data_IF_138592355358
#
_entry.id   IF_138592355358
#
_cell.length_a   1.000
_cell.length_b   1.000
_cell.length_c   1.000
_cell.angle_alpha   90.00
_cell.angle_beta   90.00
_cell.angle_gamma   90.00
#
_symmetry.space_group_name_H-M   'P 1'
#
loop_
_entity.id
_entity.type
_entity.pdbx_description
1 polymer ?
#
# COMPACT_ATOMS: atom_id res chain seq x y z
N UNK A 1 50.96 7.98 -19.22
CA UNK A 1 51.72 6.79 -19.70
C UNK A 1 52.28 6.49 -21.06
N UNK A 2 51.59 6.63 -21.92
CA UNK A 2 52.31 6.54 -23.27
C UNK A 2 53.74 7.50 -23.64
N UNK A 3 53.61 8.88 -22.85
CA UNK A 3 55.41 9.66 -22.73
C UNK A 3 56.45 9.06 -21.62
N UNK A 4 55.65 8.36 -20.81
CA UNK A 4 56.14 7.22 -19.98
C UNK A 4 56.64 6.07 -20.28
N UNK A 5 55.93 5.74 -21.54
CA UNK A 5 56.83 4.37 -22.24
C UNK A 5 57.57 4.87 -22.99
N UNK A 6 57.50 5.99 -23.35
CA UNK A 6 58.73 6.62 -24.73
C UNK A 6 59.93 6.93 -23.44
N UNK A 7 59.73 7.34 -22.95
CA UNK A 7 60.72 7.64 -22.30
C UNK A 7 62.04 6.86 -21.34
N UNK A 8 61.41 5.46 -20.89
CA UNK A 8 61.65 4.18 -20.34
C UNK A 8 62.38 3.54 -21.74
N UNK A 9 61.48 3.21 -23.00
CA UNK A 9 62.19 3.06 -23.67
C UNK A 9 63.30 3.75 -24.36
N UNK A 10 63.44 5.06 -24.17
CA UNK A 10 64.35 5.65 -24.37
C UNK A 10 65.83 5.59 -23.66
N UNK A 11 65.43 5.34 -22.51
CA UNK A 11 66.67 5.23 -21.49
C UNK A 11 67.00 3.81 -22.16
N UNK A 12 66.44 3.21 -21.66
CA UNK A 12 66.55 1.16 -22.18
C UNK A 12 67.12 1.07 -23.09
N UNK A 13 66.81 1.87 -24.34
CA UNK A 13 68.08 1.49 -25.03
C UNK A 13 69.31 2.49 -25.44
N UNK A 14 68.96 3.54 -24.83
CA UNK A 14 70.45 4.52 -25.08
C UNK A 14 71.60 3.50 -24.14
N UNK A 15 70.96 2.99 -22.88
CA UNK A 15 71.53 1.94 -21.69
C UNK A 15 72.57 0.94 -22.73
N UNK A 16 71.39 0.16 -23.74
CA UNK A 16 71.82 -1.00 -24.65
C UNK A 16 72.99 -0.69 -25.88
N UNK A 17 72.59 0.59 -26.02
CA UNK A 17 73.64 1.22 -27.61
C UNK A 17 74.70 1.58 -26.51
N UNK A 18 74.67 2.18 -25.47
CA UNK A 18 76.20 2.66 -24.73
C UNK A 18 76.65 0.97 -24.94
N UNK A 19 76.37 -0.23 -23.69
CA UNK A 19 76.78 -1.24 -23.73
C UNK A 19 77.39 -1.88 -24.88
N UNK A 20 76.72 -1.97 -25.74
CA UNK A 20 77.12 -2.61 -27.03
C UNK A 20 78.39 -1.75 -27.79
N UNK A 21 78.15 -0.58 -27.98
CA UNK A 21 79.68 0.49 -28.07
C UNK A 21 80.95 -0.52 -27.40
N UNK A 22 80.60 -0.20 -25.71
CA UNK A 22 82.05 -0.47 -25.06
C UNK A 22 82.35 -2.13 -25.24
N UNK A 23 81.28 -3.02 -25.70
CA UNK A 23 82.03 -4.67 -26.22
C UNK A 23 82.18 -4.65 -27.65
N UNK A 24 81.84 -3.74 -28.52
CA UNK A 24 82.63 -3.87 -30.11
C UNK A 24 83.85 -2.67 -29.84
N UNK A 25 84.47 -2.17 -28.91
CA UNK A 25 85.51 -1.55 -28.16
C UNK A 25 86.32 -2.48 -27.82
N UNK A 26 86.30 -3.10 -27.04
CA UNK A 26 86.91 -4.32 -26.30
C UNK A 26 87.22 -5.27 -27.02
N UNK A 27 85.99 -5.48 -27.61
CA UNK A 27 86.79 -7.02 -28.63
C UNK A 27 87.45 -6.99 -29.83
N UNK A 28 87.53 -5.81 -30.22
CA UNK A 28 87.91 -5.86 -31.56
C UNK A 28 87.10 -6.27 -32.92
N UNK A 29 86.36 -6.76 -32.75
CA UNK A 29 85.32 -7.87 -33.11
C UNK A 29 85.60 -7.25 -34.85
N UNK A 30 85.74 -8.18 -35.56
CA UNK A 30 86.07 -8.44 -36.82
C UNK A 30 87.17 -7.67 -38.20
N UNK A 31 87.89 -6.93 -36.94
CA UNK A 31 88.73 -5.96 -38.29
C UNK A 31 87.82 -4.87 -39.06
N UNK A 32 86.41 -4.44 -38.10
CA UNK A 32 85.93 -3.39 -38.89
C UNK A 32 86.28 -2.14 -38.79
N UNK A 33 85.82 -1.53 -39.60
CA UNK A 33 86.23 0.40 -39.28
C UNK A 33 85.29 0.70 -37.39
N UNK A 34 85.85 1.93 -36.97
CA UNK A 34 85.08 1.87 -36.04
C UNK A 34 83.58 2.70 -36.36
N UNK A 35 83.36 3.68 -37.85
CA UNK A 35 82.09 4.12 -38.05
C UNK A 35 81.43 2.94 -38.49
N UNK A 36 81.99 1.33 -38.43
CA UNK A 36 80.97 0.56 -39.21
C UNK A 36 80.18 0.18 -37.80
N UNK A 37 81.12 0.04 -36.67
CA UNK A 37 80.47 -0.84 -35.39
C UNK A 37 79.51 0.22 -35.24
N UNK A 38 79.73 1.52 -35.08
CA UNK A 38 79.40 2.23 -34.11
C UNK A 38 77.71 2.39 -35.39
N UNK A 39 77.72 2.04 -36.41
CA UNK A 39 76.12 1.80 -37.36
C UNK A 39 75.88 0.90 -36.97
N UNK A 40 76.31 -0.44 -36.55
CA UNK A 40 75.98 -1.68 -36.22
C UNK A 40 75.39 -1.42 -34.96
N UNK A 41 75.97 -0.71 -34.25
CA UNK A 41 75.59 -0.24 -33.14
C UNK A 41 73.51 0.49 -32.46
N UNK A 42 74.02 1.12 -33.71
CA UNK A 42 72.60 2.10 -34.17
C UNK A 42 71.51 1.68 -34.30
N UNK A 43 71.92 0.63 -34.82
CA UNK A 43 71.00 0.02 -35.89
C UNK A 43 70.22 -0.83 -35.42
N UNK A 44 71.12 -1.90 -33.85
CA UNK A 44 70.70 -2.84 -33.44
C UNK A 44 69.89 -2.33 -32.34
N UNK A 45 70.06 -1.21 -31.84
CA UNK A 45 69.43 0.13 -30.68
C UNK A 45 68.23 0.39 -30.91
N UNK A 46 68.20 1.06 -32.52
CA UNK A 46 67.07 1.48 -32.94
C UNK A 46 65.87 0.24 -33.14
N UNK A 47 66.28 -1.02 -33.81
CA UNK A 47 65.82 -1.89 -33.70
C UNK A 47 64.81 -2.64 -32.54
N UNK A 48 65.75 -2.86 -31.50
CA UNK A 48 65.34 -3.20 -30.05
C UNK A 48 63.98 -1.92 -29.66
N UNK A 49 64.77 -0.44 -29.73
CA UNK A 49 63.78 0.75 -29.76
C UNK A 49 62.32 0.52 -30.01
N UNK A 50 62.55 0.29 -32.03
CA UNK A 50 60.67 -0.17 -31.82
C UNK A 50 60.11 -1.16 -31.17
N UNK A 51 61.00 -2.52 -31.19
CA UNK A 51 60.09 -3.47 -30.31
C UNK A 51 59.80 -3.08 -29.53
N UNK A 52 60.36 -3.09 -28.26
CA UNK A 52 60.10 -2.79 -26.63
C UNK A 52 58.89 -0.90 -26.92
N UNK A 53 59.58 -0.49 -27.86
CA UNK A 53 58.02 0.50 -27.85
C UNK A 53 56.76 0.06 -28.28
N UNK A 54 56.39 -0.55 -29.15
CA UNK A 54 55.43 -1.28 -30.13
C UNK A 54 55.00 -2.36 -28.55
N UNK A 55 55.95 -3.20 -28.38
CA UNK A 55 54.94 -4.23 -27.10
C UNK A 55 54.53 -3.45 -25.74
N UNK A 56 55.13 -2.30 -25.20
CA UNK A 56 54.39 -1.23 -24.24
C UNK A 56 52.81 -0.33 -25.28
N UNK A 57 53.34 -0.30 -26.00
CA UNK A 57 51.73 0.57 -26.79
C UNK A 57 51.44 -0.51 -26.58
N UNK A 58 50.93 -1.77 -27.07
CA UNK A 58 50.08 -2.68 -27.55
C UNK A 58 49.27 -3.19 -26.07
N UNK A 59 50.33 -3.10 -25.16
CA UNK A 59 50.02 -3.73 -23.46
C UNK A 59 48.43 -2.47 -23.27
N UNK A 60 49.16 -1.12 -23.71
CA UNK A 60 48.35 0.04 -23.14
C UNK A 60 46.80 0.31 -24.18
N UNK A 61 47.08 -0.19 -25.59
CA UNK A 61 45.68 -0.36 -26.41
C UNK A 61 44.91 -1.34 -25.88
N UNK A 62 45.53 -2.65 -25.45
CA UNK A 62 44.42 -3.65 -25.63
C UNK A 62 43.74 -3.27 -24.34
N UNK A 63 44.21 -2.48 -23.02
CA UNK A 63 43.90 -2.00 -22.21
C UNK A 63 42.61 -1.23 -22.30
N UNK A 64 43.07 0.06 -23.04
CA UNK A 64 41.84 0.77 -23.52
C UNK A 64 40.95 -0.35 -24.51
N UNK A 65 40.76 -0.99 -25.10
CA UNK A 65 39.88 -1.60 -25.54
C UNK A 65 38.99 -2.57 -24.69
N UNK A 66 39.31 -2.59 -23.65
CA UNK A 66 38.70 -3.55 -22.30
C UNK A 66 37.76 -2.32 -21.78
N UNK A 67 38.26 -1.15 -21.58
CA UNK A 67 37.53 -0.14 -21.10
C UNK A 67 36.81 0.48 -21.94
N UNK A 68 36.93 0.31 -23.30
CA UNK A 68 35.83 1.04 -24.29
C UNK A 68 35.05 0.19 -24.20
N UNK A 69 35.25 -1.39 -23.93
CA UNK A 69 33.88 -2.49 -24.00
C UNK A 69 33.03 -2.18 -22.63
N UNK A 70 34.04 -1.91 -21.47
CA UNK A 70 32.93 -2.04 -20.71
C UNK A 70 31.98 -0.80 -20.84
N UNK A 71 32.57 0.47 -21.31
CA UNK A 71 32.08 1.28 -21.29
C UNK A 71 30.65 1.07 -22.38
N UNK A 72 30.71 0.17 -23.21
CA UNK A 72 29.31 -0.12 -24.46
C UNK A 72 28.23 -1.13 -23.63
N UNK A 73 28.63 -1.72 -22.80
CA UNK A 73 27.68 -2.70 -22.01
C UNK A 73 27.13 -1.78 -20.73
N UNK A 74 28.11 -0.60 -19.91
CA UNK A 74 26.98 0.11 -19.37
C UNK A 74 26.00 1.19 -20.11
N UNK A 75 26.66 1.19 -21.33
CA UNK A 75 25.34 2.20 -22.44
C UNK A 75 24.63 1.29 -22.62
N UNK A 76 24.52 -0.36 -22.65
CA UNK A 76 23.41 -1.40 -23.14
C UNK A 76 22.36 -1.82 -22.18
N UNK A 77 22.78 -0.87 -20.99
CA UNK A 77 21.79 -1.43 -19.65
C UNK A 77 22.69 -2.21 -18.85
N UNK A 78 24.21 -2.88 -19.00
CA UNK A 78 24.43 -3.95 -17.99
C UNK A 78 25.14 -3.22 -17.27
N UNK A 79 24.56 -2.59 -15.86
CA UNK A 79 25.16 -2.49 -14.99
C UNK A 79 25.87 -2.67 -13.82
N UNK A 80 25.84 -4.45 -13.81
CA UNK A 80 26.95 -4.87 -13.42
C UNK A 80 28.62 -5.03 -13.51
N UNK A 81 28.67 -4.75 -14.79
CA UNK A 81 30.07 -4.62 -15.34
C UNK A 81 31.24 -3.99 -14.43
N UNK A 82 32.37 -4.56 -13.88
CA UNK A 82 33.26 -3.88 -13.79
C UNK A 82 34.46 -3.51 -14.43
N UNK A 83 34.94 -2.14 -14.77
CA UNK A 83 36.30 -1.93 -15.77
C UNK A 83 37.19 -2.40 -14.48
N UNK A 84 38.48 -3.41 -14.98
CA UNK A 84 39.33 -3.84 -13.84
C UNK A 84 40.05 -2.43 -13.81
N UNK A 85 40.38 -2.17 -12.83
CA UNK A 85 41.77 -1.02 -12.19
C UNK A 85 43.37 -1.64 -12.05
N UNK A 86 43.55 -2.28 -13.08
CA UNK A 86 45.02 -2.37 -13.27
C UNK A 86 46.32 -1.71 -12.71
N UNK A 87 45.96 -0.10 -12.90
CA UNK A 87 46.86 0.65 -12.84
C UNK A 87 46.99 1.83 -12.25
N UNK A 88 47.88 2.76 -11.17
CA UNK A 88 47.84 3.60 -10.64
C UNK A 88 47.92 5.03 -11.04
N UNK A 89 47.34 4.95 -12.27
CA UNK A 89 47.76 6.01 -13.54
C UNK A 89 46.47 6.38 -13.90
N UNK A 90 46.32 7.49 -14.99
CA UNK A 90 45.25 7.92 -15.74
C UNK A 90 44.06 7.11 -16.25
N UNK A 91 44.60 6.20 -16.35
CA UNK A 91 43.56 4.78 -17.14
C UNK A 91 42.81 3.85 -15.85
N UNK A 92 43.66 4.18 -14.85
CA UNK A 92 43.09 3.39 -13.59
C UNK A 92 42.28 3.88 -12.91
N UNK A 93 42.59 5.97 -12.79
CA UNK A 93 41.45 6.41 -12.30
C UNK A 93 39.82 6.53 -13.28
N UNK A 94 40.43 6.41 -14.85
CA UNK A 94 38.74 6.13 -15.64
C UNK A 94 38.67 5.08 -15.55
N UNK A 95 39.22 3.95 -15.29
CA UNK A 95 38.30 2.76 -14.63
C UNK A 95 37.83 2.83 -13.31
N UNK A 96 37.92 3.26 -12.51
CA UNK A 96 37.39 3.73 -11.12
C UNK A 96 36.27 4.45 -11.65
N UNK A 97 36.59 5.38 -12.26
CA UNK A 97 35.43 6.68 -12.65
C UNK A 97 34.02 5.81 -13.64
N UNK A 98 34.29 5.12 -14.48
CA UNK A 98 33.42 3.98 -14.97
C UNK A 98 32.51 2.76 -13.89
N UNK A 99 33.56 2.47 -13.14
CA UNK A 99 32.72 1.49 -12.03
C UNK A 99 31.58 2.59 -11.38
N UNK A 100 32.29 3.68 -10.73
CA UNK A 100 31.28 4.50 -10.12
C UNK A 100 30.07 4.80 -10.82
N UNK A 101 30.67 5.28 -11.76
CA UNK A 101 29.19 5.83 -13.20
C UNK A 101 28.39 4.20 -12.98
N UNK A 102 28.11 3.09 -13.74
CA UNK A 102 28.06 2.18 -13.40
C UNK A 102 27.03 1.91 -12.46
N UNK A 103 27.83 2.30 -11.07
CA UNK A 103 27.17 2.32 -9.62
C UNK A 103 26.08 3.27 -9.59
N UNK A 104 26.29 4.25 -9.89
CA UNK A 104 25.03 5.65 -10.12
C UNK A 104 24.29 4.83 -10.87
N UNK A 105 24.46 4.18 -11.94
CA UNK A 105 23.11 3.85 -12.57
C UNK A 105 22.21 2.95 -12.45
N UNK A 106 23.19 1.88 -11.83
CA UNK A 106 22.48 0.71 -11.25
C UNK A 106 21.58 1.21 -10.34
N UNK A 107 21.78 2.31 -9.26
CA UNK A 107 20.84 2.63 -7.41
C UNK A 107 20.04 3.72 -8.32
N UNK A 108 20.41 4.23 -9.38
CA UNK A 108 18.90 5.16 -10.38
C UNK A 108 18.19 3.82 -10.69
N UNK A 109 18.18 3.61 -11.67
CA UNK A 109 17.30 2.23 -12.40
C UNK A 109 16.36 1.41 -11.21
N UNK A 110 17.20 0.92 -9.92
CA UNK A 110 16.59 0.36 -8.54
C UNK A 110 15.88 1.31 -8.06
N UNK A 111 15.79 2.25 -8.13
CA UNK A 111 15.36 3.53 -7.68
C UNK A 111 13.99 4.04 -8.39
N UNK A 112 13.87 3.82 -9.92
CA UNK A 112 12.99 4.28 -10.78
C UNK A 112 11.87 2.93 -10.52
N UNK A 113 12.74 1.56 -10.29
CA UNK A 113 11.92 0.53 -10.48
C UNK A 113 10.31 0.66 -9.63
N UNK A 114 11.35 1.05 -7.95
CA UNK A 114 10.55 1.63 -6.72
C UNK A 114 9.40 2.30 -6.93
N UNK A 115 9.64 3.07 -7.62
CA UNK A 115 8.86 4.58 -7.76
C UNK A 115 7.88 3.91 -8.97
N UNK A 116 8.19 3.07 -9.90
CA UNK A 116 7.19 2.85 -10.57
C UNK A 116 6.11 1.61 -10.09
N UNK A 117 6.55 1.08 -9.15
CA UNK A 117 5.78 -0.05 -8.40
C UNK A 117 4.90 0.52 -7.28
N UNK A 118 5.45 1.64 -6.91
CA UNK A 118 4.61 2.52 -5.89
C UNK A 118 3.97 3.35 -6.39
N UNK A 119 3.47 4.24 -7.71
CA UNK A 119 2.68 4.86 -8.48
C UNK A 119 1.87 3.74 -9.05
N UNK A 120 1.99 2.38 -9.23
CA UNK A 120 1.35 1.40 -9.86
C UNK A 120 -0.16 1.09 -8.58
N UNK A 121 0.98 1.10 -7.15
CA UNK A 121 0.08 0.46 -5.84
C UNK A 121 -1.14 1.42 -5.75
N UNK A 122 -0.40 3.01 -6.01
CA UNK A 122 -1.31 3.96 -5.53
C UNK A 122 -2.60 3.89 -6.42
N UNK A 123 -2.22 4.00 -7.89
CA UNK A 123 -3.18 4.18 -8.92
C UNK A 123 -4.48 2.51 -8.75
N UNK A 124 -3.70 1.90 -8.36
CA UNK A 124 -4.58 0.89 -8.01
C UNK A 124 -5.34 0.66 -7.09
N UNK A 125 -5.27 1.63 -6.06
CA UNK A 125 -5.77 1.75 -4.22
C UNK A 125 -6.53 3.21 -5.11
N UNK A 126 -6.50 3.79 -5.69
CA UNK A 126 -7.41 4.98 -5.79
C UNK A 126 -8.68 4.63 -7.10
N UNK A 127 -8.18 3.54 -7.82
CA UNK A 127 -9.31 3.15 -8.81
C UNK A 127 -10.43 2.02 -8.11
N UNK A 128 -9.76 1.35 -6.72
CA UNK A 128 -10.66 0.65 -5.99
C UNK A 128 -11.38 1.67 -5.29
N UNK A 129 -11.10 2.71 -4.76
CA UNK A 129 -11.72 3.12 -3.57
C UNK A 129 -12.87 4.18 -4.69
N UNK A 130 -12.70 4.44 -6.38
CA UNK A 130 -13.89 4.89 -6.98
C UNK A 130 -14.33 4.08 -7.56
N UNK A 131 -13.99 2.11 -7.35
CA UNK A 131 -15.23 1.66 -7.83
C UNK A 131 -16.45 1.51 -6.58
N UNK A 132 -15.20 1.45 -5.06
CA UNK A 132 -16.15 1.57 -4.35
C UNK A 132 -17.43 2.05 -3.81
N UNK A 133 -16.80 3.80 -4.23
CA UNK A 133 -17.66 4.78 -3.82
C UNK A 133 -18.86 4.61 -4.98
N UNK A 134 -18.61 3.73 -6.33
CA UNK A 134 -19.71 4.19 -7.45
C UNK A 134 -20.45 2.84 -7.37
N UNK A 135 -20.32 2.10 -6.39
CA UNK A 135 -20.52 0.78 -5.90
C UNK A 135 -21.96 1.32 -4.53
N UNK A 136 -21.34 1.96 -3.60
CA UNK A 136 -21.95 2.69 -2.66
C UNK A 136 -23.29 3.18 -3.23
N UNK A 137 -22.71 4.60 -3.95
CA UNK A 137 -23.57 5.88 -4.66
C UNK A 137 -24.95 4.38 -5.24
N UNK A 138 -24.66 3.89 -6.11
CA UNK A 138 -25.87 2.69 -7.12
C UNK A 138 -26.34 1.97 -6.03
N UNK A 139 -25.64 1.34 -4.85
CA UNK A 139 -26.92 0.47 -3.78
C UNK A 139 -27.69 1.63 -3.55
N UNK A 140 -27.26 2.73 -2.56
CA UNK A 140 -27.79 3.23 -1.81
C UNK A 140 -29.26 4.00 -2.40
N UNK A 141 -28.70 4.10 -4.30
CA UNK A 141 -29.75 4.87 -5.22
C UNK A 141 -31.07 3.58 -5.01
N UNK A 142 -30.75 2.26 -5.46
CA UNK A 142 -31.46 1.43 -5.14
C UNK A 142 -32.33 1.38 -4.25
N UNK A 143 -31.95 0.77 -3.05
CA UNK A 143 -32.06 0.77 -1.57
C UNK A 143 -33.31 1.79 -1.41
N UNK A 144 -32.80 3.14 -1.65
CA UNK A 144 -34.07 4.17 -1.70
C UNK A 144 -35.07 4.50 -2.34
N UNK A 145 -34.89 4.36 -3.90
CA UNK A 145 -35.79 4.02 -5.07
C UNK A 145 -37.23 3.05 -4.27
N UNK A 146 -37.04 1.70 -3.75
CA UNK A 146 -37.78 0.55 -3.15
C UNK A 146 -38.97 0.89 -2.31
N UNK A 147 -38.54 2.28 -0.94
CA UNK A 147 -39.66 1.93 -0.52
C UNK A 147 -40.37 3.52 -0.99
N UNK A 148 -39.50 4.27 -1.53
CA UNK A 148 -40.10 5.40 -2.30
C UNK A 148 -41.24 5.11 -3.15
N UNK A 149 -41.35 4.29 -4.22
CA UNK A 149 -41.98 3.20 -5.32
C UNK A 149 -43.32 3.16 -4.12
N UNK A 150 -42.60 2.00 -3.27
CA UNK A 150 -43.84 1.81 -2.35
C UNK A 150 -45.03 2.48 -1.60
N UNK A 151 -44.46 3.75 -1.19
CA UNK A 151 -44.51 5.19 -0.55
C UNK A 151 -45.91 5.71 -1.82
N UNK A 152 -45.26 6.14 -2.79
CA UNK A 152 -46.08 6.62 -4.09
C UNK A 152 -46.82 5.56 -4.21
N UNK A 153 -47.02 4.53 -4.68
CA UNK A 153 -47.67 3.61 -4.74
C UNK A 153 -49.23 3.74 -4.17
N UNK A 154 -49.12 3.40 -3.13
CA UNK A 154 -49.98 3.61 -1.97
C UNK A 154 -50.78 4.27 -1.95
N UNK A 155 -50.13 6.00 -2.04
CA UNK A 155 -50.72 7.16 -1.81
C UNK A 155 -51.63 7.43 -3.08
N UNK A 156 -50.90 7.08 -4.36
CA UNK A 156 -51.52 7.16 -5.46
C UNK A 156 -53.48 6.08 -5.63
N UNK A 157 -52.79 4.69 -5.26
CA UNK A 157 -54.12 3.94 -4.91
C UNK A 157 -55.23 4.95 -3.50
N UNK A 158 -54.53 5.65 -2.92
CA UNK A 158 -55.64 6.15 -1.86
C UNK A 158 -55.97 7.41 -2.71
N UNK A 159 -55.52 8.25 -3.52
CA UNK A 159 -56.14 9.38 -4.35
C UNK A 159 -56.51 9.18 -5.62
N UNK A 160 -56.41 7.96 -5.67
CA UNK A 160 -57.01 7.57 -7.26
C UNK A 160 -58.43 6.17 -6.88
N UNK A 161 -59.01 6.21 -5.96
CA UNK A 161 -60.01 5.47 -5.80
C UNK A 161 -61.11 6.15 -4.57
N UNK A 162 -61.88 6.24 -5.06
CA UNK A 162 -63.08 7.08 -4.42
C UNK A 162 -64.13 6.41 -3.25
N UNK A 163 -63.93 4.90 -3.74
CA UNK A 163 -64.78 4.11 -3.18
C UNK A 163 -63.72 2.99 -2.14
N UNK A 164 -62.61 3.63 -1.23
CA UNK A 164 -62.15 2.76 -0.48
C UNK A 164 -62.89 2.95 0.96
N UNK A 165 -62.60 1.98 1.73
CA UNK A 165 -63.28 2.04 2.79
C UNK A 165 -62.15 2.51 3.70
N UNK A 166 -62.79 2.49 5.05
CA UNK A 166 -61.98 3.47 5.80
C UNK A 166 -60.70 2.75 6.36
N UNK A 167 -61.30 1.52 6.69
CA UNK A 167 -60.01 0.33 6.98
C UNK A 167 -58.86 0.25 5.87
N UNK A 168 -59.63 0.25 4.45
CA UNK A 168 -58.30 0.12 3.37
C UNK A 168 -57.72 1.76 3.25
N UNK A 169 -58.16 2.34 3.56
CA UNK A 169 -57.36 3.69 4.14
C UNK A 169 -56.65 3.91 5.16
N UNK A 170 -57.06 3.43 6.05
CA UNK A 170 -55.96 3.26 7.30
C UNK A 170 -54.78 2.22 6.85
N UNK A 171 -55.06 1.13 6.16
CA UNK A 171 -53.92 -0.17 6.12
C UNK A 171 -53.38 0.36 5.09
N UNK A 172 -53.59 1.51 4.04
CA UNK A 172 -52.79 2.08 3.05
C UNK A 172 -51.76 3.05 3.94
N UNK A 173 -52.76 4.26 4.39
CA UNK A 173 -51.78 4.69 5.32
C UNK A 173 -50.80 4.38 5.87
N UNK A 174 -50.70 3.31 6.85
CA UNK A 174 -49.92 2.52 7.52
C UNK A 174 -48.61 2.34 7.13
N UNK A 175 -49.16 1.33 5.66
CA UNK A 175 -48.16 0.91 5.08
C UNK A 175 -47.23 2.63 4.59
N UNK A 176 -47.38 2.85 4.25
CA UNK A 176 -46.96 4.60 3.27
C UNK A 176 -46.21 4.80 4.64
N UNK A 177 -46.91 4.90 5.73
CA UNK A 177 -45.86 5.35 6.68
C UNK A 177 -44.86 4.87 7.64
N UNK A 178 -44.60 3.41 7.46
CA UNK A 178 -44.09 2.50 7.72
C UNK A 178 -42.53 2.88 7.00
N UNK A 179 -43.28 3.11 5.47
CA UNK A 179 -41.83 2.73 4.31
C UNK A 179 -41.82 4.49 5.08
N UNK A 180 -41.66 5.25 4.66
CA UNK A 180 -41.65 6.72 4.86
C UNK A 180 -40.43 7.02 6.09
N UNK A 181 -41.01 6.15 7.41
CA UNK A 181 -39.99 6.29 8.27
C UNK A 181 -38.74 5.53 8.11
N UNK A 182 -38.83 4.05 8.00
CA UNK A 182 -37.28 2.97 7.09
C UNK A 182 -36.64 4.09 6.18
N UNK A 183 -37.48 4.79 4.71
CA UNK A 183 -37.21 5.49 4.22
C UNK A 183 -36.09 6.90 4.81
N UNK A 184 -36.46 7.57 5.68
CA UNK A 184 -35.88 8.07 6.93
C UNK A 184 -34.57 7.91 7.76
N UNK A 185 -34.50 6.65 7.97
CA UNK A 185 -33.64 6.05 8.93
C UNK A 185 -32.36 5.68 7.89
N UNK A 186 -33.08 5.36 6.97
CA UNK A 186 -32.19 5.24 5.87
C UNK A 186 -30.58 6.29 5.42
N UNK A 187 -32.06 7.40 5.21
CA UNK A 187 -31.42 8.53 5.42
C UNK A 187 -30.15 9.41 6.07
N UNK A 188 -30.77 8.91 7.62
CA UNK A 188 -29.76 9.61 8.89
C UNK A 188 -28.37 8.79 8.97
N UNK A 189 -28.43 7.26 8.59
CA UNK A 189 -27.42 6.15 8.17
C UNK A 189 -26.44 6.34 7.54
N UNK A 190 -27.23 7.15 6.29
CA UNK A 190 -25.87 7.93 4.88
C UNK A 190 -25.47 9.31 5.42
N UNK A 191 -26.63 10.33 5.78
CA UNK A 191 -26.15 11.31 6.52
C UNK A 191 -24.20 11.02 7.89
N UNK A 192 -25.00 10.23 8.80
CA UNK A 192 -24.20 9.85 9.76
C UNK A 192 -22.83 9.32 8.84
N UNK A 193 -22.71 8.38 8.33
CA UNK A 193 -21.67 7.59 7.56
C UNK A 193 -21.12 8.42 6.93
N UNK A 194 -21.68 9.82 5.62
CA UNK A 194 -21.15 10.70 4.84
C UNK A 194 -20.43 11.71 5.89
N UNK A 195 -20.59 12.03 7.37
CA UNK A 195 -20.26 12.94 8.70
C UNK A 195 -19.07 12.05 8.74
N UNK A 196 -19.01 10.95 9.59
CA UNK A 196 -17.81 9.90 10.09
C UNK A 196 -16.35 10.46 9.25
N UNK A 197 -16.99 9.39 7.80
CA UNK A 197 -15.92 9.50 7.05
C UNK A 197 -14.64 10.73 6.37
N UNK A 198 -15.43 12.09 6.99
CA UNK A 198 -14.56 13.52 7.05
C UNK A 198 -13.28 13.02 8.20
N UNK A 199 -12.14 13.93 7.39
CA UNK A 199 -11.02 13.70 8.65
C UNK A 199 -11.42 14.90 9.82
N UNK A 200 -12.47 15.36 9.57
CA UNK A 200 -12.83 16.82 10.96
C UNK A 200 -14.26 16.40 11.98
N UNK A 201 -14.36 15.15 12.08
CA UNK A 201 -15.09 14.87 13.45
C UNK A 201 -14.18 15.58 14.53
N UNK A 202 -15.13 16.29 15.35
CA UNK A 202 -15.04 16.80 16.36
C UNK A 202 -14.97 15.74 17.17
N UNK A 203 -14.41 14.83 17.55
CA UNK A 203 -14.87 13.76 18.96
C UNK A 203 -14.44 14.88 20.23
N UNK A 204 -15.69 14.69 21.49
CA UNK A 204 -15.65 15.19 22.75
C UNK A 204 -15.28 14.19 23.38
N UNK A 205 -14.27 14.33 23.53
CA UNK A 205 -13.67 13.45 25.05
C UNK A 205 -13.99 13.70 26.14
N UNK A 206 -14.45 12.71 26.83
CA UNK A 206 -15.10 13.16 28.65
C UNK A 206 -14.48 12.00 29.18
N UNK A 207 -14.69 11.91 30.48
CA UNK A 207 -14.65 10.97 31.15
C UNK A 207 -16.07 10.09 31.49
N UNK A 208 -16.55 9.17 31.39
CA UNK A 208 -17.96 8.58 31.44
C UNK A 208 -18.03 7.36 31.93
N UNK A 209 -19.08 7.01 32.86
CA UNK A 209 -19.39 5.83 33.52
C UNK A 209 -19.98 5.06 32.41
N UNK A 210 -19.24 4.46 31.71
CA UNK A 210 -19.56 2.51 30.85
C UNK A 210 -20.39 2.34 31.16
N UNK A 211 -20.87 1.68 32.52
CA UNK A 211 -21.52 0.92 32.83
C UNK A 211 -23.00 1.50 33.33
N UNK A 212 -23.19 3.01 33.66
CA UNK A 212 -24.32 3.57 33.46
C UNK A 212 -25.02 4.06 32.42
N UNK A 213 -24.23 4.45 31.40
CA UNK A 213 -24.51 4.30 29.90
C UNK A 213 -25.11 2.86 29.09
N UNK A 214 -24.44 2.17 29.36
CA UNK A 214 -25.06 0.71 28.73
C UNK A 214 -26.53 0.23 29.54
N UNK A 215 -26.59 0.37 30.58
CA UNK A 215 -27.93 0.61 31.74
C UNK A 215 -29.35 1.66 30.78
N UNK A 216 -28.61 2.78 30.58
CA UNK A 216 -29.76 3.77 29.93
C UNK A 216 -29.97 3.26 28.55
N UNK A 217 -28.77 2.59 27.95
CA UNK A 217 -29.32 2.18 26.54
C UNK A 217 -30.43 1.17 26.60
N UNK A 218 -30.19 0.32 27.51
CA UNK A 218 -31.09 -1.05 26.94
C UNK A 218 -32.40 -0.91 27.76
N UNK A 219 -32.48 0.39 28.80
CA UNK A 219 -33.73 0.86 29.07
C UNK A 219 -34.49 1.46 27.80
N UNK A 220 -33.59 2.24 27.14
CA UNK A 220 -34.34 2.81 26.01
C UNK A 220 -34.95 1.91 25.38
N UNK A 221 -34.00 1.00 25.08
CA UNK A 221 -34.50 -0.28 23.92
C UNK A 221 -35.23 -0.96 24.40
N UNK A 222 -36.11 -0.97 25.75
CA UNK A 222 -36.77 -1.98 26.41
C UNK A 222 -37.83 -2.11 25.81
N UNK A 223 -38.51 -1.16 25.22
CA UNK A 223 -39.70 -1.49 24.49
C UNK A 223 -40.12 -2.60 23.38
N UNK A 224 -38.76 -1.96 22.67
CA UNK A 224 -38.38 -2.62 21.49
C UNK A 224 -38.41 -4.03 21.78
N UNK A 225 -37.37 -4.62 23.11
CA UNK A 225 -37.18 -6.07 23.38
C UNK A 225 -38.58 -6.89 23.59
N UNK A 226 -39.64 -5.94 24.15
CA UNK A 226 -40.88 -6.36 24.65
C UNK A 226 -41.51 -7.16 23.47
N UNK A 227 -41.47 -6.04 22.45
CA UNK A 227 -42.41 -5.99 21.21
C UNK A 227 -41.97 -7.44 20.28
N UNK A 228 -40.35 -7.67 20.57
CA UNK A 228 -40.06 -9.16 19.79
C UNK A 228 -39.61 -10.03 21.11
N UNK A 229 -40.92 -10.02 21.98
CA UNK A 229 -40.35 -11.37 23.02
C UNK A 229 -39.18 -11.52 23.20
N UNK A 230 -38.26 -10.67 23.46
CA UNK A 230 -36.79 -10.29 23.46
C UNK A 230 -36.79 -9.90 25.39
N UNK A 231 -35.70 -10.94 26.16
CA UNK A 231 -35.70 -10.17 27.55
C UNK A 231 -33.68 -10.16 27.36
N UNK A 232 -33.56 -8.48 28.21
CA UNK A 232 -32.10 -8.55 28.14
C UNK A 232 -31.84 -9.29 29.60
N UNK A 233 -30.34 -9.74 29.20
CA UNK A 233 -29.87 -10.00 30.44
C UNK A 233 -28.33 -9.38 30.34
N UNK A 234 -28.27 -8.33 31.31
CA UNK A 234 -26.98 -7.77 31.62
C UNK A 234 -26.34 -8.42 32.82
N UNK A 235 -25.15 -8.34 32.23
CA UNK A 235 -23.67 -8.92 33.46
C UNK A 235 -23.10 -8.18 33.27
N UNK A 236 -22.56 -6.96 34.49
CA UNK A 236 -22.00 -5.87 34.43
C UNK A 236 -20.72 -6.18 36.05
N UNK A 237 -19.63 -6.96 35.42
CA UNK A 237 -18.16 -6.95 36.48
C UNK A 237 -18.04 -5.84 37.80
N UNK A 238 -18.51 -4.59 37.05
CA UNK A 238 -18.19 -3.76 38.47
C UNK A 238 -19.27 -2.31 37.85
N UNK A 239 -20.06 -2.06 38.87
CA UNK A 239 -20.94 -1.09 38.70
C UNK A 239 -20.27 0.34 38.12
N UNK A 240 -19.13 0.95 38.61
CA UNK A 240 -18.48 2.48 38.39
C UNK A 240 -17.65 2.34 37.40
N UNK A 241 -17.64 1.92 36.00
CA UNK A 241 -16.63 1.61 35.26
C UNK A 241 -15.93 2.68 34.68
N UNK A 242 -15.45 3.73 34.36
CA UNK A 242 -15.26 5.00 33.75
C UNK A 242 -14.05 5.08 32.85
N UNK A 243 -14.48 5.43 31.35
CA UNK A 243 -13.35 5.72 29.81
C UNK A 243 -13.78 6.80 29.93
N UNK A 244 -12.42 7.17 28.83
CA UNK A 244 -12.26 8.16 28.25
C UNK A 244 -13.13 7.66 27.00
N UNK A 245 -13.87 8.84 26.44
CA UNK A 245 -14.46 8.62 25.20
C UNK A 245 -15.48 9.62 25.19
N UNK A 246 -16.54 9.66 23.67
CA UNK A 246 -17.96 10.85 23.22
C UNK A 246 -18.75 9.71 23.66
N UNK A 247 -19.40 10.00 24.49
CA UNK A 247 -20.88 9.07 24.61
C UNK A 247 -21.92 9.30 23.94
N UNK A 248 -22.01 10.36 22.97
CA UNK A 248 -23.13 10.10 22.04
C UNK A 248 -22.24 9.28 20.70
N UNK A 249 -21.13 8.95 20.60
CA UNK A 249 -20.72 8.08 19.48
C UNK A 249 -20.88 6.65 20.15
N UNK A 250 -20.35 6.60 21.46
CA UNK A 250 -20.15 5.53 21.99
C UNK A 250 -21.94 4.78 22.04
N UNK A 251 -22.67 5.84 22.54
CA UNK A 251 -24.24 5.13 22.54
C UNK A 251 -24.43 4.75 21.18
N UNK A 252 -24.32 5.59 19.94
CA UNK A 252 -24.43 4.99 18.37
C UNK A 252 -23.73 3.75 18.36
N UNK A 253 -22.59 3.22 18.70
CA UNK A 253 -22.46 1.83 18.34
C UNK A 253 -23.31 0.95 19.25
N UNK A 254 -23.81 1.45 20.52
CA UNK A 254 -24.47 0.74 21.17
C UNK A 254 -26.23 0.30 20.19
N UNK A 255 -26.38 1.61 20.06
CA UNK A 255 -27.67 1.18 19.04
C UNK A 255 -27.90 0.32 17.97
N UNK A 256 -26.25 0.71 17.21
CA UNK A 256 -26.32 -0.54 15.57
C UNK A 256 -26.40 -1.83 16.34
N UNK A 257 -25.72 -2.13 17.46
CA UNK A 257 -24.95 -3.31 17.64
C UNK A 257 -26.53 -3.82 18.54
N UNK A 258 -27.50 -3.01 19.25
CA UNK A 258 -28.91 -4.08 19.72
C UNK A 258 -29.37 -4.07 18.69
N UNK A 259 -29.97 -2.49 17.68
CA UNK A 259 -30.63 -2.96 16.77
C UNK A 259 -30.37 -4.52 16.12
N UNK A 260 -29.07 -4.80 15.59
CA UNK A 260 -28.84 -5.81 15.02
C UNK A 260 -29.37 -7.08 15.74
N UNK A 261 -28.84 -7.20 17.48
CA UNK A 261 -29.03 -8.49 18.02
C UNK A 261 -30.43 -8.42 18.24
N UNK A 262 -31.54 -7.43 18.54
CA UNK A 262 -33.48 -7.44 17.97
C UNK A 262 -33.61 -8.28 16.76
N UNK A 263 -32.73 -7.54 15.41
CA UNK A 263 -33.61 -7.69 14.25
C UNK A 263 -33.06 -9.32 13.93
N UNK A 264 -31.67 -9.71 14.44
CA UNK A 264 -31.65 -11.18 13.92
C UNK A 264 -31.22 -12.26 15.68
N UNK A 265 -32.25 -11.44 16.74
CA UNK A 265 -32.00 -12.22 17.99
C UNK A 265 -33.30 -13.53 18.25
N UNK A 266 -33.98 -13.34 17.18
CA UNK A 266 -35.54 -13.64 17.27
C UNK A 266 -36.33 -15.03 17.07
N UNK A 267 -34.71 -16.25 17.12
CA UNK A 267 -34.91 -17.79 17.47
C UNK A 267 -34.64 -17.92 18.90
N UNK A 268 -34.25 -16.70 19.78
CA UNK A 268 -33.40 -17.24 20.81
C UNK A 268 -34.35 -15.90 21.64
N UNK A 269 -34.54 -16.39 23.34
CA UNK A 269 -35.40 -15.51 23.79
C UNK A 269 -34.86 -14.04 24.76
N UNK A 270 -33.26 -14.56 24.77
CA UNK A 270 -32.72 -14.00 25.23
C UNK A 270 -31.23 -12.60 24.36
N UNK A 271 -31.11 -12.00 24.66
CA UNK A 271 -30.14 -10.53 24.75
C UNK A 271 -29.18 -10.62 25.61
N UNK A 272 -27.69 -11.27 25.52
CA UNK A 272 -27.18 -11.13 26.50
C UNK A 272 -25.66 -10.00 26.09
N UNK A 273 -25.80 -8.97 27.41
CA UNK A 273 -24.69 -8.30 27.30
C UNK A 273 -23.79 -8.43 28.22
N UNK A 274 -23.05 -8.61 28.18
CA UNK A 274 -21.56 -8.77 29.53
C UNK A 274 -20.18 -7.60 29.06
N UNK A 275 -20.30 -7.10 30.54
CA UNK A 275 -19.43 -5.87 30.75
C UNK A 275 -18.17 -6.73 31.33
N UNK A 276 -17.18 -7.04 30.79
CA UNK A 276 -15.55 -7.37 31.77
C UNK A 276 -14.60 -6.28 31.20
N UNK A 277 -13.64 -6.13 32.49
CA UNK A 277 -12.74 -5.30 32.47
C UNK A 277 -11.50 -6.03 32.64
N UNK A 278 -10.28 -5.77 32.17
CA UNK A 278 -8.96 -6.16 32.38
C UNK A 278 -8.08 -5.02 33.22
N UNK A 279 -6.65 -4.88 33.08
CA UNK A 279 -5.72 -3.64 33.56
C UNK A 279 -5.70 -2.65 32.70
N UNK A 280 -6.31 -2.90 31.35
CA UNK A 280 -5.97 -1.87 30.65
C UNK A 280 -7.29 -1.44 29.68
N UNK A 281 -8.37 -2.53 29.01
CA UNK A 281 -9.20 -2.54 28.37
C UNK A 281 -10.92 -2.61 28.96
N UNK A 282 -11.60 -2.23 28.43
CA UNK A 282 -13.21 -2.69 28.83
C UNK A 282 -13.56 -3.37 27.68
N UNK A 283 -13.96 -4.69 27.97
CA UNK A 283 -14.70 -5.30 26.72
C UNK A 283 -16.30 -6.10 26.94
N UNK A 284 -16.81 -5.25 25.69
CA UNK A 284 -18.37 -5.27 25.86
C UNK A 284 -18.69 -6.08 25.11
N UNK A 285 -19.52 -7.45 25.11
CA UNK A 285 -19.76 -8.29 24.44
C UNK A 285 -21.50 -8.50 24.37
N UNK A 286 -21.92 -8.16 23.23
CA UNK A 286 -23.52 -8.53 22.81
C UNK A 286 -23.76 -9.83 22.12
N UNK A 287 -24.56 -10.65 22.56
CA UNK A 287 -25.01 -11.47 22.13
C UNK A 287 -26.16 -12.24 22.15
N UNK A 288 -26.49 -12.78 21.03
CA UNK A 288 -27.76 -12.60 20.63
C UNK A 288 -27.93 -13.96 19.85
N UNK A 289 -29.14 -14.66 19.82
CA UNK A 289 -29.63 -16.07 19.28
C UNK A 289 -30.65 -16.02 18.24
N UNK A 290 -29.64 -16.47 17.15
CA UNK A 290 -30.91 -17.04 16.00
C UNK A 290 -29.76 -17.40 14.63
N UNK A 291 -30.00 -17.54 13.34
CA UNK A 291 -29.07 -17.73 12.55
C UNK A 291 -27.47 -17.12 12.57
N UNK A 292 -26.44 -18.75 12.23
CA UNK A 292 -25.42 -17.76 12.63
C UNK A 292 -24.95 -17.10 11.21
N UNK A 293 -23.71 -16.23 11.46
CA UNK A 293 -23.25 -15.65 10.13
C UNK A 293 -22.51 -16.76 9.73
N UNK A 294 -22.59 -17.21 8.15
CA UNK A 294 -21.80 -17.91 7.58
C UNK A 294 -20.06 -17.64 7.98
N UNK A 295 -19.00 -18.48 8.06
CA UNK A 295 -17.59 -18.35 7.89
C UNK A 295 -16.89 -17.45 6.79
N UNK A 296 -17.35 -17.48 5.61
CA UNK A 296 -17.45 -16.64 4.25
C UNK A 296 -17.49 -15.61 4.39
N UNK A 297 -19.07 -15.30 5.18
CA UNK A 297 -19.37 -13.96 5.22
C UNK A 297 -18.88 -12.89 6.50
N UNK A 298 -18.05 -13.42 7.64
CA UNK A 298 -17.55 -13.01 8.50
C UNK A 298 -16.54 -11.68 8.31
N UNK A 299 -15.66 -12.23 7.21
CA UNK A 299 -14.79 -11.22 6.51
C UNK A 299 -15.41 -9.19 6.33
N UNK A 300 -16.61 -10.13 5.92
CA UNK A 300 -17.18 -8.39 5.36
C UNK A 300 -18.43 -8.11 5.93
N UNK A 301 -18.40 -8.16 7.67
CA UNK A 301 -19.73 -8.14 7.86
C UNK A 301 -19.17 -6.46 8.43
N UNK A 302 -18.67 -5.95 8.58
CA UNK A 302 -18.14 -4.79 8.78
C UNK A 302 -17.54 -3.33 7.73
N UNK A 303 -17.99 -4.59 6.37
CA UNK A 303 -17.83 -3.57 5.15
C UNK A 303 -18.88 -2.65 4.90
N UNK A 304 -18.81 -1.42 4.07
CA UNK A 304 -20.35 -0.42 3.75
C UNK A 304 -21.27 -1.74 2.96
N UNK A 305 -22.35 -1.20 3.41
CA UNK A 305 -23.74 -2.11 2.85
C UNK A 305 -23.47 -3.42 2.42
N UNK A 306 -22.72 -4.14 2.68
CA UNK A 306 -22.87 -5.30 3.45
C UNK A 306 -23.89 -6.65 4.11
N UNK A 307 -24.19 -7.22 3.59
CA UNK A 307 -25.32 -7.83 3.38
C UNK A 307 -25.37 -9.34 2.98
N UNK A 308 -25.50 -10.45 4.23
CA UNK A 308 -25.55 -12.06 3.58
C UNK A 308 -26.39 -11.93 2.83
N UNK A 309 -27.04 -12.83 2.00
CA UNK A 309 -28.06 -13.76 1.12
C UNK A 309 -28.87 -13.75 2.17
N UNK A 310 -28.95 -14.46 3.29
CA UNK A 310 -30.12 -14.66 3.88
C UNK A 310 -30.66 -13.55 4.43
N UNK A 311 -29.97 -12.45 4.51
CA UNK A 311 -30.41 -11.02 5.06
C UNK A 311 -31.08 -10.16 4.11
N UNK A 312 -30.57 -10.61 2.94
CA UNK A 312 -31.96 -9.65 1.37
C UNK A 312 -32.61 -10.39 1.45
N UNK A 313 -33.22 -11.89 1.54
CA UNK A 313 -34.57 -12.65 1.46
C UNK A 313 -35.40 -11.80 2.71
N UNK A 314 -34.77 -11.55 3.80
CA UNK A 314 -35.64 -11.18 5.08
C UNK A 314 -36.32 -9.78 5.21
N UNK A 315 -38.01 -9.69 4.81
CA UNK A 315 -38.56 -8.74 5.63
C UNK A 315 -38.05 -7.59 6.61
N UNK A 316 -36.87 -7.81 6.98
CA UNK A 316 -36.39 -7.05 8.28
C UNK A 316 -35.08 -6.31 7.77
N UNK A 317 -35.49 -5.39 6.40
CA UNK A 317 -34.21 -4.88 5.68
C UNK A 317 -33.49 -4.48 6.57
N UNK A 318 -32.16 -3.55 6.63
CA UNK A 318 -31.56 -2.80 7.28
C UNK A 318 -30.33 -2.31 6.11
N UNK A 319 -29.79 -1.16 6.00
CA UNK A 319 -29.29 -0.57 5.02
C UNK A 319 -27.34 -1.17 5.23
N UNK A 320 -27.00 -1.92 5.68
CA UNK A 320 -25.80 -2.59 5.65
C UNK A 320 -24.64 -1.44 6.12
N UNK A 321 -25.20 -0.63 6.86
CA UNK A 321 -24.23 0.42 7.31
C UNK A 321 -23.82 0.54 8.93
N UNK A 322 -24.91 0.08 9.41
CA UNK A 322 -25.07 -0.14 11.06
C UNK A 322 -23.38 -0.56 11.60
N UNK A 323 -22.94 -2.02 11.34
CA UNK A 323 -22.10 -2.21 11.51
C UNK A 323 -20.48 -1.44 10.90
N UNK A 324 -20.41 -0.89 9.51
CA UNK A 324 -19.52 -0.17 9.81
C UNK A 324 -19.28 0.83 10.21
N UNK A 325 -20.40 1.85 10.52
CA UNK A 325 -20.61 2.44 11.42
C UNK A 325 -19.72 2.83 12.72
N UNK A 326 -20.39 1.69 13.55
CA UNK A 326 -19.76 1.12 14.84
C UNK A 326 -18.19 0.95 14.90
N UNK A 327 -17.96 -0.12 13.63
CA UNK A 327 -15.92 0.11 13.47
C UNK A 327 -15.13 1.25 13.46
N UNK A 328 -15.59 2.50 12.65
CA UNK A 328 -15.84 3.41 12.39
C UNK A 328 -15.68 4.39 13.74
N UNK A 329 -16.58 4.25 14.68
CA UNK A 329 -16.55 4.98 15.97
C UNK A 329 -15.23 4.44 17.01
N UNK A 330 -15.60 3.13 16.97
CA UNK A 330 -14.41 2.19 18.15
C UNK A 330 -12.89 2.05 17.36
#
# INVERSE_FOLDING_TARGET
>A
RLFINLIVTYIMTFLIYSALIIIFDNFNLLGMSIELRYFIAFIISLFLFLVIFFDLMNITLKYLSVLSGTIQEVTAGDYNVEAPIEYDDELGLLAANINALAKTLKDKEKESEILKENERLAFDAERNAEKQKNDLITNVAHDLRTPLTTIVGYLELIKNNEHLSKEDIQKYSTVAYEKAKKLQGMMDDLFEFTSLDKADVRVHMTTLNISELILQIVDEFYPTFQEHDLTPVINIAQPNLFIQGDGQLIARVFDNLLSNAVKYGQDGNDIKIEVLTDDQNVTIKIMNYGHPIAQEDLPYIFDKFYRSDASRSSSTGGTGLGLAIAKNIV
#
